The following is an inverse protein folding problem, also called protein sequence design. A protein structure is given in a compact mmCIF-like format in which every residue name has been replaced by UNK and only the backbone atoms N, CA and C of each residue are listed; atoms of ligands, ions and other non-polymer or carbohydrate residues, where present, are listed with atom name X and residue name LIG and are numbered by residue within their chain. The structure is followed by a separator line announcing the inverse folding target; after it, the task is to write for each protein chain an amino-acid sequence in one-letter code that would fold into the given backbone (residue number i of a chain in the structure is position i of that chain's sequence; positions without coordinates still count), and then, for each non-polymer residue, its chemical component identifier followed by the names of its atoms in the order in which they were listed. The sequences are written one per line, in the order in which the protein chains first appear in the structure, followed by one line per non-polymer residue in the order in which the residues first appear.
data_IF_235607506346
#
_entry.id   IF_235607506346
#
_cell.length_a   1.000
_cell.length_b   1.000
_cell.length_c   1.000
_cell.angle_alpha   90.00
_cell.angle_beta   90.00
_cell.angle_gamma   90.00
#
_symmetry.space_group_name_H-M   'P 1'
#
loop_
_entity.id
_entity.type
_entity.pdbx_description
1 polymer ?
#
# COMPACT_ATOMS: atom_id res chain seq x y z
N UNK A 1 20.12 4.37 -4.62
CA UNK A 1 19.43 4.66 -3.77
C UNK A 1 19.69 6.54 -3.52
N UNK A 2 19.15 7.31 -4.42
CA UNK A 2 19.23 8.66 -4.36
C UNK A 2 19.11 9.57 -3.39
N UNK A 3 18.88 9.18 -2.00
CA UNK A 3 19.00 9.87 -0.72
C UNK A 3 17.83 10.05 -0.35
N UNK A 4 16.89 10.08 -1.09
CA UNK A 4 15.73 10.35 -0.87
C UNK A 4 14.74 9.85 0.20
N UNK A 5 14.03 10.64 1.21
CA UNK A 5 13.41 9.63 1.94
C UNK A 5 11.44 9.38 1.26
N UNK A 6 11.89 7.97 1.25
CA UNK A 6 10.73 7.09 0.93
C UNK A 6 10.18 6.07 2.04
N UNK A 7 9.23 5.21 1.40
CA UNK A 7 7.88 4.46 2.25
C UNK A 7 8.10 3.09 2.48
N UNK A 8 8.23 2.40 3.19
CA UNK A 8 8.19 0.77 3.51
C UNK A 8 7.36 0.24 4.08
N UNK A 9 6.45 -0.87 4.30
CA UNK A 9 5.77 -1.16 4.66
C UNK A 9 5.77 -2.34 5.32
N UNK A 10 5.67 -3.34 6.20
CA UNK A 10 5.66 -3.95 6.34
C UNK A 10 4.17 -4.77 7.40
N UNK A 11 3.42 -5.74 6.84
CA UNK A 11 2.42 -6.61 7.11
C UNK A 11 2.79 -8.01 7.30
N UNK A 12 1.57 -8.63 8.73
CA UNK A 12 1.73 -9.75 9.32
C UNK A 12 0.66 -10.20 9.57
N UNK A 13 0.84 -10.95 8.97
CA UNK A 13 -0.94 -11.87 9.11
C UNK A 13 -0.58 -13.83 9.73
N UNK A 14 -0.93 -14.01 11.13
CA UNK A 14 -0.38 -14.99 11.54
C UNK A 14 1.06 -15.19 11.81
N UNK A 15 1.31 -16.51 10.69
CA UNK A 15 2.97 -16.77 10.82
C UNK A 15 3.77 -16.26 9.75
N UNK A 16 2.81 -15.21 8.64
CA UNK A 16 3.37 -14.72 7.69
C UNK A 16 3.32 -13.32 7.72
N UNK A 17 4.72 -12.89 7.24
CA UNK A 17 5.15 -11.37 7.15
C UNK A 17 5.78 -10.89 6.09
N UNK A 18 5.40 -10.28 5.29
CA UNK A 18 5.88 -9.45 3.92
C UNK A 18 5.90 -7.76 3.84
N UNK A 19 7.67 -7.54 3.66
CA UNK A 19 8.02 -6.08 2.97
C UNK A 19 7.79 -5.65 1.50
N UNK A 20 7.24 -4.38 1.43
CA UNK A 20 7.35 -3.35 0.22
C UNK A 20 7.27 -2.17 0.55
N UNK A 21 8.42 -1.96 -0.49
CA UNK A 21 9.02 -0.43 -0.64
C UNK A 21 8.40 0.38 -1.75
N UNK A 22 8.16 1.55 -1.97
CA UNK A 22 8.13 2.49 -3.38
C UNK A 22 9.37 3.06 -3.43
N UNK A 23 9.56 3.52 -4.79
CA UNK A 23 10.90 4.75 -4.59
C UNK A 23 9.71 6.03 -5.04
N UNK A 24 10.81 6.76 -3.90
CA UNK A 24 10.42 8.12 -4.48
C UNK A 24 10.37 8.66 -5.63
N UNK A 25 8.97 8.84 -6.48
CA UNK A 25 8.79 9.38 -7.54
C UNK A 25 8.43 10.52 -7.38
N UNK A 26 8.94 11.59 -8.08
CA UNK A 26 8.32 12.63 -8.38
C UNK A 26 7.27 12.85 -9.43
N UNK A 27 6.27 12.63 -8.79
CA UNK A 27 5.34 12.83 -9.95
C UNK A 27 4.97 14.18 -9.74
N UNK A 28 4.83 14.70 -11.36
CA UNK A 28 5.00 16.03 -11.74
C UNK A 28 3.06 16.17 -12.83
N UNK A 29 2.93 15.45 -12.94
CA UNK A 29 1.87 15.24 -14.34
C UNK A 29 0.15 16.10 -13.66
N UNK A 30 -0.19 16.69 -13.98
CA UNK A 30 -1.55 17.46 -13.43
C UNK A 30 -2.46 16.10 -13.88
N UNK A 31 -2.41 14.94 -14.47
CA UNK A 31 -2.99 14.17 -14.20
C UNK A 31 -2.66 12.48 -13.32
N UNK A 32 -1.65 13.19 -12.91
CA UNK A 32 -0.91 11.61 -11.86
C UNK A 32 -1.55 11.84 -11.02
N UNK A 33 -1.46 10.54 -9.92
CA UNK A 33 -1.45 10.49 -8.18
C UNK A 33 -0.61 10.99 -7.34
N UNK A 34 -1.36 11.88 -6.70
CA UNK A 34 -1.06 12.57 -5.74
C UNK A 34 -0.08 11.82 -5.00
N UNK A 35 1.59 12.03 -5.17
CA UNK A 35 2.57 11.72 -4.28
C UNK A 35 2.64 12.59 -3.24
N UNK A 36 2.66 11.84 -1.40
CA UNK A 36 2.63 12.46 0.03
C UNK A 36 4.27 12.52 -0.28
N UNK A 37 4.89 13.89 1.22
CA UNK A 37 5.74 13.72 1.68
C UNK A 37 6.02 12.43 2.32
N UNK A 38 7.11 11.46 2.37
CA UNK A 38 7.19 10.40 3.32
C UNK A 38 7.04 10.42 5.30
N UNK A 39 6.67 11.57 5.81
CA UNK A 39 6.71 11.56 7.01
C UNK A 39 5.04 12.16 6.96
N UNK A 40 4.67 12.97 6.09
CA UNK A 40 2.53 12.71 6.01
C UNK A 40 2.10 11.79 5.79
N UNK A 41 2.68 10.65 5.22
CA UNK A 41 2.20 9.26 4.54
C UNK A 41 2.16 8.48 5.92
N UNK A 42 3.30 8.54 6.61
CA UNK A 42 3.31 8.03 8.49
C UNK A 42 2.38 8.38 9.13
N UNK A 43 2.12 10.11 9.17
CA UNK A 43 1.18 10.63 10.06
C UNK A 43 -0.18 10.02 9.41
N UNK A 44 -0.71 10.28 8.36
CA UNK A 44 -1.70 9.28 7.88
C UNK A 44 -1.92 7.69 7.70
N UNK A 45 -0.78 7.49 7.51
CA UNK A 45 -1.16 5.80 8.06
C UNK A 45 -1.39 5.39 9.51
N UNK A 46 -0.66 6.45 10.49
CA UNK A 46 -1.07 6.01 12.35
C UNK A 46 -2.98 6.35 12.39
N UNK A 47 -3.47 7.19 11.65
CA UNK A 47 -4.60 7.71 11.68
C UNK A 47 -5.60 6.45 10.65
N UNK A 48 -4.87 5.61 9.63
CA UNK A 48 -6.26 4.46 9.17
C UNK A 48 -5.89 3.07 9.79
N UNK A 49 -4.31 2.90 10.26
CA UNK A 49 -4.17 1.70 10.99
C UNK A 49 -5.16 1.14 11.92
N UNK A 50 -5.54 1.48 12.62
CA UNK A 50 -6.91 1.23 13.23
C UNK A 50 -8.09 0.37 12.27
N UNK A 51 -8.47 0.84 11.48
CA UNK A 51 -9.26 0.57 10.97
C UNK A 51 -9.09 -0.36 9.62
N UNK A 52 -8.02 -0.53 9.35
CA UNK A 52 -7.00 -1.59 8.49
C UNK A 52 -7.07 -3.26 9.08
N UNK A 53 -6.68 -2.80 10.62
CA UNK A 53 -6.68 -3.88 11.96
C UNK A 53 -8.29 -4.45 12.15
N UNK A 54 -9.19 -3.71 11.95
CA UNK A 54 -10.38 -4.03 12.69
C UNK A 54 -11.08 -4.45 11.48
N UNK A 55 -10.49 -5.11 10.73
CA UNK A 55 -11.00 -5.65 9.33
C UNK A 55 -10.28 -6.73 8.47
N UNK A 56 -11.32 -8.35 8.29
CA UNK A 56 -10.42 -8.79 7.45
C UNK A 56 -10.67 -8.38 6.11
N UNK A 57 -9.97 -8.47 4.67
CA UNK A 57 -9.87 -8.40 3.60
C UNK A 57 -9.54 -9.55 2.96
N UNK A 58 -10.85 -10.03 2.15
CA UNK A 58 -10.84 -11.45 1.35
C UNK A 58 -9.82 -11.53 -0.32
N UNK A 59 -9.49 -10.03 -0.62
CA UNK A 59 -8.88 -10.16 -1.97
C UNK A 59 -7.99 -9.00 -1.56
N UNK A 60 -7.08 -9.05 -2.85
CA UNK A 60 -6.41 -8.05 -3.20
C UNK A 60 -7.40 -6.79 -3.39
N UNK A 61 -7.85 -7.04 -4.08
CA UNK A 61 -9.01 -6.51 -4.93
C UNK A 61 -9.78 -5.57 -3.81
N UNK A 62 -10.69 -6.08 -2.51
CA UNK A 62 -11.25 -5.66 -1.31
C UNK A 62 -10.56 -4.87 -0.46
N UNK A 63 -9.00 -5.15 -0.65
CA UNK A 63 -8.14 -4.14 0.10
C UNK A 63 -7.66 -2.89 -0.58
N UNK A 64 -7.45 -3.21 -1.73
CA UNK A 64 -6.82 -1.93 -2.62
C UNK A 64 -8.32 -0.82 -2.64
N UNK A 65 -9.66 -1.74 -2.97
CA UNK A 65 -11.05 -0.69 -2.59
C UNK A 65 -11.31 0.01 -1.67
N UNK A 66 -11.10 -0.63 -0.42
CA UNK A 66 -10.90 0.35 0.83
C UNK A 66 -9.72 0.99 1.11
N UNK A 67 -8.42 0.99 0.63
CA UNK A 67 -8.11 2.15 0.86
C UNK A 67 -8.17 3.49 -0.22
N UNK A 68 -8.27 2.98 -1.52
CA UNK A 68 -9.26 3.89 -2.28
C UNK A 68 -10.51 4.88 -1.33
N UNK A 69 -11.36 3.97 -0.88
CA UNK A 69 -12.90 4.49 -0.28
C UNK A 69 -12.30 5.62 1.06
N UNK A 70 -11.00 4.42 1.91
CA UNK A 70 -10.56 5.67 3.18
C UNK A 70 -9.88 6.76 2.37
N UNK A 71 -8.85 7.42 1.38
CA UNK A 71 -8.74 8.54 1.14
C UNK A 71 -9.93 9.47 0.42
N UNK A 72 -11.07 8.83 -0.52
CA UNK A 72 -12.31 9.38 -0.72
C UNK A 72 -11.57 10.91 -0.90
N UNK A 73 -10.90 10.84 -2.29
CA UNK A 73 -10.04 11.74 -3.12
C UNK A 73 -9.88 10.67 -4.81
N UNK A 74 -10.05 11.88 -5.89
CA UNK A 74 -9.99 11.59 -7.07
C UNK A 74 -8.76 11.16 -7.18
N UNK A 75 -7.93 11.57 -6.92
CA UNK A 75 -6.13 11.99 -6.95
C UNK A 75 -5.45 10.94 -5.82
N UNK A 76 -5.72 10.60 -5.10
CA UNK A 76 -5.78 9.94 -3.60
C UNK A 76 -4.68 10.92 -2.62
N UNK A 77 -4.70 12.26 -3.29
CA UNK A 77 -4.68 13.25 -2.38
C UNK A 77 -4.36 13.34 -0.91
N UNK A 78 -5.22 12.57 -0.33
CA UNK A 78 -5.92 12.64 1.23
C UNK A 78 -4.50 11.96 1.97
N UNK A 79 -4.44 10.24 1.41
CA UNK A 79 -3.52 9.32 2.14
C UNK A 79 -2.31 9.55 1.00
N UNK A 80 -2.28 10.03 0.40
CA UNK A 80 -1.45 9.81 -1.14
C UNK A 80 -0.59 8.73 -1.87
N UNK A 81 -0.56 8.65 -3.09
CA UNK A 81 -0.28 7.20 -4.03
C UNK A 81 0.72 6.22 -3.33
N UNK A 82 1.63 6.85 -2.95
CA UNK A 82 2.77 6.25 -2.35
C UNK A 82 2.11 5.57 -1.02
N UNK A 83 1.19 6.09 -0.34
CA UNK A 83 0.71 5.48 0.75
C UNK A 83 -0.30 3.71 0.96
N UNK A 84 -0.97 4.53 0.02
CA UNK A 84 -1.77 3.21 -0.77
C UNK A 84 -1.03 2.18 -1.64
N UNK A 85 -0.36 2.36 -2.51
CA UNK A 85 0.93 1.61 -3.27
C UNK A 85 1.85 1.06 -2.45
N UNK A 86 1.97 1.29 -1.46
CA UNK A 86 3.15 0.35 -0.62
C UNK A 86 2.19 -0.42 0.70
N UNK A 87 1.26 -0.12 0.85
CA UNK A 87 0.27 -0.90 1.31
C UNK A 87 -0.06 -1.92 0.68
N UNK A 88 -0.77 -1.84 -0.70
CA UNK A 88 -1.29 -2.93 -1.87
C UNK A 88 -0.30 -3.83 -2.02
N UNK A 89 1.36 -3.20 -2.10
CA UNK A 89 2.22 -4.54 -2.28
C UNK A 89 2.38 -5.23 -1.25
N UNK A 90 2.69 -4.32 -0.17
CA UNK A 90 2.95 -5.30 1.09
C UNK A 90 2.00 -6.62 1.12
N UNK A 91 0.73 -6.43 0.92
CA UNK A 91 -0.94 -6.84 0.76
C UNK A 91 -0.59 -7.96 -0.05
N UNK A 92 0.05 -7.89 -1.47
CA UNK A 92 0.65 -9.20 -2.31
C UNK A 92 1.33 -9.68 -2.28
N UNK A 93 2.15 -9.50 -1.42
CA UNK A 93 3.30 -10.02 -0.78
C UNK A 93 2.50 -11.39 0.54
N UNK A 94 1.76 -10.45 1.17
CA UNK A 94 1.54 -11.17 2.30
C UNK A 94 0.85 -12.68 1.50
N UNK A 95 0.03 -12.22 0.81
CA UNK A 95 -0.64 -13.20 -0.03
C UNK A 95 -0.40 -14.09 -0.30
N UNK A 96 0.27 -14.04 -1.20
CA UNK A 96 1.35 -14.92 -2.14
C UNK A 96 2.19 -15.86 -1.29
N UNK A 97 2.84 -15.53 0.04
CA UNK A 97 3.21 -16.25 0.64
C UNK A 97 2.12 -17.05 1.74
N UNK A 98 1.30 -16.53 2.28
CA UNK A 98 0.01 -17.41 2.80
C UNK A 98 -0.38 -18.55 1.92
N UNK A 99 -0.13 -18.14 0.67
CA UNK A 99 -0.78 -19.22 -0.19
C UNK A 99 0.05 -20.05 -1.29
N UNK A 100 1.30 -20.29 -0.61
CA UNK A 100 2.93 -20.60 -1.03
C UNK A 100 3.00 -20.26 -2.37
N UNK A 101 2.56 -19.45 -3.07
CA UNK A 101 3.00 -19.23 -4.13
C UNK A 101 4.32 -17.82 -4.53
N UNK A 102 4.58 -18.09 -5.62
CA UNK A 102 5.57 -16.85 -6.34
C UNK A 102 4.49 -15.72 -6.33
N UNK A 103 5.48 -14.17 -6.38
CA UNK A 103 4.32 -13.30 -6.25
C UNK A 103 3.93 -12.83 -7.86
N UNK A 104 4.60 -13.23 -8.46
CA UNK A 104 4.48 -13.34 -10.03
C UNK A 104 3.10 -14.08 -10.44
N UNK A 105 3.37 -15.71 -9.91
CA UNK A 105 2.32 -16.23 -10.18
C UNK A 105 0.68 -15.29 -9.68
N UNK A 106 0.80 -15.32 -8.01
CA UNK A 106 -0.10 -14.22 -7.37
C UNK A 106 -0.43 -13.37 -8.20
N UNK A 107 0.11 -12.40 -8.80
CA UNK A 107 0.08 -11.30 -9.75
C UNK A 107 -0.84 -11.81 -10.94
N UNK A 108 -0.42 -12.71 -11.55
CA UNK A 108 -0.85 -13.48 -12.67
C UNK A 108 -2.35 -13.53 -12.72
N UNK A 109 -2.85 -14.27 -11.85
CA UNK A 109 -4.48 -14.58 -11.28
C UNK A 109 -5.26 -14.13 -10.39
N UNK A 110 -4.73 -12.58 -9.80
CA UNK A 110 -5.52 -11.84 -9.68
C UNK A 110 -6.13 -10.03 -10.35
#
# INVERSE_FOLDING_TARGET
SRGQDTLEAELKSGDFSAIASVPAGKSTGAHEAFVLEPKKALEKFESIKPQILSREFESQKDFDYFLISLDATQNKQNLGANLILVLSLAWARLKAKSENKELFEYIRNN
#
